data_IF_305354430897
#
_entry.id   IF_305354430897
#
_cell.length_a   1.000
_cell.length_b   1.000
_cell.length_c   1.000
_cell.angle_alpha   90.00
_cell.angle_beta   90.00
_cell.angle_gamma   90.00
#
_symmetry.space_group_name_H-M   'P 1'
#
loop_
_entity.id
_entity.type
_entity.pdbx_description
1 polymer ?
#
# COMPACT_ATOMS: atom_id res chain seq x y z
N UNK A 1 -5.41 -0.54 -0.47
CA UNK A 1 -5.64 0.74 -1.48
C UNK A 1 -6.30 2.22 -1.24
N UNK A 2 -5.80 3.25 -0.58
CA UNK A 2 -6.83 4.25 -0.81
C UNK A 2 -6.44 5.25 -1.77
N UNK A 3 -7.69 5.93 -2.25
CA UNK A 3 -7.71 6.99 -3.80
C UNK A 3 -6.84 7.99 -3.05
N UNK A 4 -6.79 8.95 -2.31
CA UNK A 4 -5.97 9.96 -1.65
C UNK A 4 -6.04 9.80 -0.22
N UNK A 5 -5.17 10.75 0.44
CA UNK A 5 -4.62 10.86 2.19
C UNK A 5 -6.17 11.04 2.52
N UNK A 6 -7.36 11.98 1.96
CA UNK A 6 -8.29 12.61 2.91
C UNK A 6 -9.25 10.79 3.01
N UNK A 7 -9.53 10.05 1.97
CA UNK A 7 -9.93 8.99 2.19
C UNK A 7 -9.05 7.66 3.27
N UNK A 8 -7.94 7.98 3.06
CA UNK A 8 -6.86 6.84 4.12
C UNK A 8 -7.11 8.09 5.59
N UNK A 9 -7.30 8.94 5.82
CA UNK A 9 -7.43 9.55 6.91
C UNK A 9 -9.03 9.32 7.27
N UNK A 10 -9.86 8.59 6.63
CA UNK A 10 -10.94 7.90 7.52
C UNK A 10 -10.52 6.38 7.69
N UNK A 11 -9.67 5.36 7.34
CA UNK A 11 -9.65 4.44 7.63
C UNK A 11 -8.52 3.65 8.55
N UNK A 12 -7.64 4.62 8.62
CA UNK A 12 -6.46 4.74 9.54
C UNK A 12 -6.69 6.60 10.39
N UNK A 13 -5.63 5.75 11.47
CA UNK A 13 -5.69 7.39 12.66
C UNK A 13 -4.44 7.97 12.23
N UNK A 14 -4.85 9.26 12.20
CA UNK A 14 -3.76 9.98 11.39
C UNK A 14 -3.46 11.04 12.24
N UNK A 15 -2.34 10.88 12.77
CA UNK A 15 -2.08 12.33 13.65
C UNK A 15 -1.35 13.48 12.67
N UNK A 16 -0.66 14.68 13.74
CA UNK A 16 0.26 15.56 13.06
C UNK A 16 1.39 15.28 12.44
N UNK A 17 2.35 14.49 12.70
CA UNK A 17 3.33 14.39 12.12
C UNK A 17 3.11 12.79 11.09
N UNK A 18 2.45 12.25 11.48
CA UNK A 18 2.09 11.29 10.54
C UNK A 18 1.34 12.34 9.15
N UNK A 19 -0.09 13.25 9.34
CA UNK A 19 0.08 13.87 8.29
C UNK A 19 1.00 14.31 7.43
N UNK A 20 1.64 15.47 8.15
CA UNK A 20 2.71 16.15 7.41
C UNK A 20 3.41 15.05 6.67
N UNK A 21 4.14 14.13 7.22
CA UNK A 21 5.06 13.38 6.21
C UNK A 21 4.01 12.49 5.57
N UNK A 22 2.90 12.25 5.41
CA UNK A 22 2.20 11.45 4.31
C UNK A 22 2.10 12.45 3.51
N UNK A 23 1.25 13.63 3.57
CA UNK A 23 1.34 14.56 2.71
C UNK A 23 2.46 15.11 1.69
N UNK A 24 3.42 15.18 2.22
CA UNK A 24 4.51 15.57 1.53
C UNK A 24 5.49 14.21 0.39
N UNK A 25 4.55 13.05 0.35
CA UNK A 25 5.14 11.97 0.62
C UNK A 25 4.56 10.87 -0.25
N UNK A 26 3.13 11.70 -0.64
CA UNK A 26 1.93 10.72 -1.20
C UNK A 26 1.76 11.52 -2.70
N UNK A 27 1.06 10.91 -3.65
CA UNK A 27 0.69 9.67 -4.08
C UNK A 27 2.13 8.92 -4.51
N UNK A 28 1.85 7.19 -4.14
CA UNK A 28 2.93 6.46 -4.67
C UNK A 28 3.73 5.50 -3.88
N UNK A 29 4.93 6.00 -4.17
CA UNK A 29 6.02 4.94 -3.84
C UNK A 29 6.08 4.08 -2.31
N UNK A 30 5.23 4.21 -1.50
CA UNK A 30 5.30 4.80 0.40
C UNK A 30 3.75 3.56 0.73
N UNK A 31 3.83 2.72 1.55
CA UNK A 31 3.43 2.18 2.32
C UNK A 31 3.62 2.21 4.01
N UNK A 32 2.45 3.07 4.34
CA UNK A 32 2.58 3.70 5.66
C UNK A 32 1.43 2.45 6.80
N UNK A 33 2.40 2.61 7.61
CA UNK A 33 1.57 1.33 8.88
C UNK A 33 1.33 2.38 9.54
N UNK A 34 -0.18 2.26 10.17
CA UNK A 34 -1.24 2.83 10.87
C UNK A 34 -1.76 2.36 11.56
N UNK A 35 -2.56 2.97 12.96
CA UNK A 35 -3.44 2.36 13.85
C UNK A 35 -4.83 2.64 12.75
N UNK A 36 -5.71 1.33 12.38
CA UNK A 36 -6.87 1.69 11.42
C UNK A 36 -8.22 2.02 12.78
N UNK A 37 -8.64 2.30 11.78
CA UNK A 37 -10.20 2.95 12.85
C UNK A 37 -11.25 2.00 12.79
N UNK A 38 -12.64 1.92 13.18
CA UNK A 38 -13.93 1.36 13.19
C UNK A 38 -14.20 0.79 12.10
N UNK A 39 -13.65 1.73 10.88
CA UNK A 39 -14.17 1.07 9.50
C UNK A 39 -13.65 -0.13 8.82
N UNK A 40 -12.47 -0.49 9.63
CA UNK A 40 -11.91 -1.59 8.92
C UNK A 40 -12.17 -2.79 9.97
N UNK A 41 -12.37 -3.67 8.76
CA UNK A 41 -12.91 -4.93 9.64
C UNK A 41 -11.43 -5.26 10.30
N UNK A 42 -12.02 -5.95 11.95
CA UNK A 42 -11.05 -6.57 12.84
C UNK A 42 -10.09 -7.70 12.31
N UNK A 43 -10.53 -8.73 10.95
CA UNK A 43 -10.10 -9.53 10.88
C UNK A 43 -8.69 -8.83 9.54
N UNK A 44 -8.92 -7.40 9.24
CA UNK A 44 -7.95 -7.28 8.39
C UNK A 44 -6.88 -6.66 9.57
N UNK A 45 -7.17 -6.08 10.64
CA UNK A 45 -6.13 -5.69 11.54
C UNK A 45 -4.74 -6.49 12.06
N UNK A 46 -3.93 -6.17 11.85
CA UNK A 46 -2.64 -7.00 12.86
C UNK A 46 -3.26 -7.48 14.50
N UNK A 47 -3.01 -8.43 14.67
CA UNK A 47 -4.01 -9.03 15.98
C UNK A 47 -3.81 -8.48 16.99
N UNK A 48 -2.41 -7.82 17.49
CA UNK A 48 -1.98 -7.13 18.72
C UNK A 48 -1.42 -5.66 18.46
N UNK A 49 -1.25 -5.22 17.82
CA UNK A 49 -1.09 -4.04 16.88
C UNK A 49 -2.34 -3.07 16.93
N UNK A 50 -3.33 -3.89 15.86
CA UNK A 50 -4.55 -3.36 15.75
C UNK A 50 -4.21 -2.39 14.38
N UNK A 51 -3.13 -2.52 13.60
CA UNK A 51 -2.37 -1.99 12.43
C UNK A 51 -3.05 -2.42 11.17
N UNK A 52 -2.57 -1.70 9.91
CA UNK A 52 -3.21 -1.89 8.83
C UNK A 52 -1.98 -1.10 7.67
N UNK A 53 -1.48 -1.59 6.56
CA UNK A 53 -1.02 -0.84 5.75
C UNK A 53 -1.49 -0.21 4.69
N UNK A 54 -1.32 1.22 5.09
CA UNK A 54 -2.26 2.51 4.26
C UNK A 54 -1.36 2.76 2.89
N UNK A 55 -1.83 2.71 1.47
CA UNK A 55 -0.79 3.04 0.04
C UNK A 55 -2.03 3.58 -0.63
N UNK A 56 -1.91 4.84 -1.05
CA UNK A 56 -2.07 5.97 -1.79
C UNK A 56 -1.07 5.45 -3.35
N UNK A 57 -1.95 5.04 -4.37
CA UNK A 57 -1.34 4.96 -5.91
C UNK A 57 -0.99 6.05 -6.48
N UNK A 58 -0.26 6.06 -7.49
CA UNK A 58 -0.08 6.89 -8.67
C UNK A 58 -0.47 6.71 -9.99
N UNK A 59 -0.49 5.05 -9.88
CA UNK A 59 -0.59 4.89 -11.68
C UNK A 59 -2.34 5.00 -12.14
N UNK A 60 -2.47 4.93 -13.15
CA UNK A 60 -4.54 5.80 -13.46
C UNK A 60 -4.69 4.44 -13.52
N UNK A 61 -4.39 3.42 -14.10
CA UNK A 61 -5.06 1.88 -13.50
C UNK A 61 -5.59 1.62 -12.73
N UNK A 62 -4.81 1.37 -11.24
CA UNK A 62 -5.23 1.52 -9.95
C UNK A 62 -6.07 2.93 -9.30
N UNK A 63 -5.56 4.14 -9.67
CA UNK A 63 -6.46 5.24 -9.84
C UNK A 63 -8.05 5.05 -10.58
N UNK A 64 -8.13 4.41 -11.27
CA UNK A 64 -9.37 4.46 -11.77
C UNK A 64 -10.28 3.30 -11.52
N UNK A 65 -9.37 2.10 -11.13
CA UNK A 65 -10.34 1.08 -10.16
C UNK A 65 -11.04 1.31 -8.82
N UNK A 66 -10.17 2.51 -8.10
CA UNK A 66 -10.36 3.03 -6.83
C UNK A 66 -11.46 3.98 -7.23
N UNK A 67 -11.59 5.14 -8.26
CA UNK A 67 -13.19 5.68 -8.06
C UNK A 67 -14.28 4.96 -8.82
N UNK A 68 -14.03 4.44 -9.58
CA UNK A 68 -15.05 3.03 -10.04
C UNK A 68 -15.54 2.46 -8.50
N UNK A 69 -14.42 1.78 -7.68
CA UNK A 69 -15.13 1.42 -6.56
C UNK A 69 -15.81 2.44 -5.47
N UNK A 70 -15.08 3.41 -5.57
CA UNK A 70 -15.55 3.93 -4.58
C UNK A 70 -15.49 4.11 -3.05
N UNK A 71 -14.60 3.25 -3.05
CA UNK A 71 -14.13 2.46 -1.51
C UNK A 71 -12.52 1.59 -1.50
N UNK A 72 -11.78 1.96 -0.54
CA UNK A 72 -10.59 1.14 -0.30
C UNK A 72 -10.95 -0.03 -1.01
N UNK A 73 -9.52 0.01 -1.82
CA UNK A 73 -9.30 -1.90 -1.98
C UNK A 73 -8.26 -2.54 -1.04
N UNK A 74 -8.73 -3.62 -0.43
CA UNK A 74 -7.65 -4.44 0.09
C UNK A 74 -6.81 -5.28 -0.79
N UNK A 75 -5.36 -5.04 -0.77
CA UNK A 75 -4.78 -5.53 -1.22
C UNK A 75 -3.39 -5.67 -0.81
N UNK A 76 -2.60 -6.51 -1.23
CA UNK A 76 -1.19 -6.45 -1.42
C UNK A 76 -0.44 -6.36 -2.27
N UNK A 77 1.42 -6.44 -2.00
CA UNK A 77 2.14 -6.37 -3.02
C UNK A 77 2.48 -7.94 -3.72
N UNK A 78 1.78 -8.19 -5.09
CA UNK A 78 2.48 -9.39 -5.65
C UNK A 78 3.85 -9.75 -5.60
N UNK A 79 4.39 -10.35 -4.36
CA UNK A 79 5.10 -11.29 -3.68
C UNK A 79 5.35 -12.72 -3.92
N UNK A 80 6.05 -13.40 -4.85
CA UNK A 80 6.40 -14.88 -4.47
C UNK A 80 7.01 -15.10 -3.12
N UNK A 81 6.74 -16.31 -2.71
CA UNK A 81 7.13 -17.00 -1.67
C UNK A 81 8.66 -16.85 -1.19
N UNK A 82 9.52 -16.44 -0.67
CA UNK A 82 10.96 -16.14 -0.13
C UNK A 82 11.52 -15.01 -1.45
N UNK A 83 10.69 -14.02 -2.26
CA UNK A 83 10.74 -13.09 -3.31
C UNK A 83 11.11 -11.60 -2.51
N UNK A 84 12.16 -10.86 -2.38
CA UNK A 84 12.23 -9.70 -1.72
C UNK A 84 11.62 -8.36 -3.04
N UNK A 85 11.53 -9.07 -3.81
CA UNK A 85 10.58 -8.19 -5.47
C UNK A 85 9.60 -8.92 -5.69
N UNK A 86 8.52 -7.45 -6.52
CA UNK A 86 7.17 -7.84 -7.27
C UNK A 86 7.50 -8.61 -7.99
N UNK A 87 6.63 -9.40 -8.49
CA UNK A 87 6.32 -9.53 -10.07
C UNK A 87 5.95 -8.12 -10.64
N UNK A 88 6.32 -8.37 -12.13
CA UNK A 88 6.62 -7.23 -12.88
C UNK A 88 6.29 -7.69 -14.29
N UNK A 89 6.42 -8.71 -15.07
CA UNK A 89 5.76 -9.46 -16.08
C UNK A 89 4.33 -10.04 -16.10
N UNK A 90 3.68 -9.10 -16.97
CA UNK A 90 2.04 -9.52 -16.84
C UNK A 90 1.80 -11.12 -17.49
N UNK A 91 3.00 -11.81 -18.02
CA UNK A 91 2.61 -13.00 -19.11
C UNK A 91 3.31 -14.23 -17.86
N UNK A 92 4.16 -13.51 -17.24
CA UNK A 92 4.89 -14.16 -16.11
C UNK A 92 3.57 -14.52 -14.77
N UNK A 93 2.70 -13.60 -14.89
CA UNK A 93 1.94 -13.67 -13.80
C UNK A 93 1.04 -14.28 -14.01
N UNK A 94 0.36 -14.36 -15.28
CA UNK A 94 -1.08 -14.79 -16.13
C UNK A 94 -0.22 -16.40 -15.63
N UNK A 95 0.88 -16.89 -16.69
CA UNK A 95 0.97 -18.17 -16.41
C UNK A 95 1.06 -19.18 -15.39
N UNK A 96 1.44 -17.96 -13.83
CA UNK A 96 1.31 -18.65 -12.50
C UNK A 96 0.36 -18.30 -12.02
N UNK A 97 -0.86 -17.49 -12.45
CA UNK A 97 -1.69 -16.88 -11.37
C UNK A 97 -3.14 -17.38 -11.94
N UNK A 98 -2.95 -17.62 -13.27
CA UNK A 98 -4.46 -18.04 -13.84
C UNK A 98 -5.65 -19.15 -13.58
N UNK A 99 -4.83 -19.88 -13.22
CA UNK A 99 -5.80 -20.71 -12.19
C UNK A 99 -6.02 -20.67 -10.74
N UNK A 100 -5.79 -19.08 -9.98
CA UNK A 100 -6.17 -19.10 -8.35
C UNK A 100 -6.24 -17.21 -8.57
N UNK A 101 -6.66 -16.81 -9.23
CA UNK A 101 -7.04 -15.46 -9.19
C UNK A 101 -8.43 -15.64 -10.30
N UNK A 102 -9.16 -14.86 -10.23
CA UNK A 102 -11.21 -14.41 -11.17
C UNK A 102 -10.20 -13.65 -11.97
N UNK A 103 -9.33 -12.71 -12.36
CA UNK A 103 -8.58 -11.55 -13.02
C UNK A 103 -7.63 -11.09 -12.90
N UNK A 104 -6.73 -10.46 -14.00
CA UNK A 104 -5.33 -10.07 -13.92
C UNK A 104 -5.41 -9.01 -14.90
N UNK A 105 -4.97 -7.67 -14.89
CA UNK A 105 -5.31 -6.87 -15.78
C UNK A 105 -3.97 -6.58 -16.40
N UNK A 106 -3.52 -6.94 -17.56
CA UNK A 106 -2.25 -6.23 -18.24
C UNK A 106 -1.99 -4.69 -18.29
N UNK A 107 -1.27 -3.82 -17.58
CA UNK A 107 -0.87 -2.90 -17.07
C UNK A 107 0.61 -2.70 -17.58
N UNK A 108 1.14 -3.30 -18.32
CA UNK A 108 2.44 -3.58 -18.90
C UNK A 108 3.58 -4.02 -18.23
N UNK A 109 4.98 -3.71 -18.58
CA UNK A 109 5.58 -4.03 -17.83
C UNK A 109 6.06 -3.02 -16.33
N UNK A 110 6.08 -3.53 -15.18
CA UNK A 110 6.44 -2.60 -13.99
C UNK A 110 7.86 -2.77 -13.54
N UNK A 111 8.04 -2.15 -12.43
CA UNK A 111 9.60 -2.77 -11.50
C UNK A 111 9.42 -3.45 -10.66
N UNK A 112 10.06 -4.15 -10.55
CA UNK A 112 10.37 -5.29 -9.47
C UNK A 112 10.52 -4.89 -8.06
N UNK A 113 11.16 -3.61 -7.73
CA UNK A 113 11.14 -2.84 -6.48
C UNK A 113 9.85 -2.80 -5.42
N UNK A 114 9.59 -3.18 -4.53
CA UNK A 114 8.32 -2.87 -3.98
C UNK A 114 8.71 -1.17 -3.52
N UNK A 115 6.85 -1.01 -2.86
CA UNK A 115 7.38 0.40 -1.81
C UNK A 115 8.25 0.28 -0.69
N UNK A 116 8.07 1.61 -0.26
CA UNK A 116 8.72 1.39 1.26
C UNK A 116 7.98 1.96 2.14
N UNK A 117 7.95 0.74 3.25
CA UNK A 117 7.22 0.73 4.23
C UNK A 117 7.88 1.38 5.18
N UNK A 118 7.07 2.43 5.77
CA UNK A 118 7.41 3.20 7.00
C UNK A 118 6.00 2.88 8.44
N UNK A 119 6.37 2.43 9.10
CA UNK A 119 5.59 2.10 10.41
C UNK A 119 5.27 3.53 10.90
N UNK A 120 4.42 3.92 11.04
CA UNK A 120 3.86 6.06 11.46
C UNK A 120 3.24 5.61 12.88
N UNK A 121 3.22 4.83 13.65
CA UNK A 121 2.01 4.22 14.66
C UNK A 121 2.18 4.50 16.45
N UNK A 122 3.99 5.42 16.20
CA UNK A 122 4.24 5.79 16.93
C UNK A 122 4.68 7.27 16.45
N UNK A 123 5.13 7.93 17.67
CA UNK A 123 6.09 8.82 17.62
C UNK A 123 6.95 9.14 16.46
N UNK A 124 8.21 8.68 16.60
CA UNK A 124 9.20 8.39 15.90
C UNK A 124 8.96 7.39 14.26
N UNK A 125 9.04 7.92 13.31
CA UNK A 125 9.19 6.46 12.03
C UNK A 125 9.77 5.57 12.15
N UNK A 126 9.36 4.24 11.77
CA UNK A 126 10.49 3.71 11.53
C UNK A 126 10.20 3.00 10.40
N UNK A 127 11.84 2.69 9.41
CA UNK A 127 11.86 2.42 7.97
C UNK A 127 11.66 0.08 8.14
N UNK A 128 10.79 0.07 7.70
CA UNK A 128 10.44 -1.62 7.91
C UNK A 128 10.93 -1.95 6.73
N UNK A 129 10.83 -1.38 5.67
CA UNK A 129 11.73 -2.07 4.17
C UNK A 129 11.72 -0.67 3.70
N UNK A 130 13.06 -0.37 3.01
CA UNK A 130 13.59 -0.06 1.82
C UNK A 130 12.77 -0.48 0.70
N UNK A 131 12.16 0.58 -0.75
CA UNK A 131 11.60 0.25 -1.59
C UNK A 131 12.06 1.24 -2.34
N UNK A 132 11.12 1.77 -3.82
CA UNK A 132 11.11 2.76 -4.13
C UNK A 132 11.56 4.19 -3.71
N UNK A 133 10.75 4.43 -2.68
CA UNK A 133 10.32 5.64 -1.99
C UNK A 133 11.06 5.95 -0.68
N UNK A 134 12.18 6.94 -1.12
CA UNK A 134 13.12 7.37 -0.94
C UNK A 134 12.73 7.80 0.91
N UNK A 135 13.76 7.10 1.85
CA UNK A 135 13.83 6.98 3.22
C UNK A 135 13.84 8.32 3.62
N UNK A 136 14.96 9.34 3.32
CA UNK A 136 15.47 10.35 3.80
C UNK A 136 14.39 11.63 4.37
N UNK A 137 13.07 11.90 4.02
CA UNK A 137 12.39 12.33 4.74
C UNK A 137 11.84 11.59 6.05
N UNK A 138 11.62 10.75 6.57
CA UNK A 138 11.65 9.89 7.41
C UNK A 138 12.82 9.56 9.05
N UNK A 139 13.72 9.64 8.81
CA UNK A 139 15.15 9.80 9.54
C UNK A 139 15.36 10.90 10.75
#
# INVERSE_FOLDING_TARGET
MCRDLSELSTYAFVDNVAFRLMKNNTPGNYTFILKGTKEVPRRLLQEKRKTIGMRVPSNPIAQALLETLGEPMLSTSLMLPGSDFTESDPEEIKDRLEKVVDLIIHGGFLGQQPTTVIDLTEDTPVVLREGVGDVRPFL
#
